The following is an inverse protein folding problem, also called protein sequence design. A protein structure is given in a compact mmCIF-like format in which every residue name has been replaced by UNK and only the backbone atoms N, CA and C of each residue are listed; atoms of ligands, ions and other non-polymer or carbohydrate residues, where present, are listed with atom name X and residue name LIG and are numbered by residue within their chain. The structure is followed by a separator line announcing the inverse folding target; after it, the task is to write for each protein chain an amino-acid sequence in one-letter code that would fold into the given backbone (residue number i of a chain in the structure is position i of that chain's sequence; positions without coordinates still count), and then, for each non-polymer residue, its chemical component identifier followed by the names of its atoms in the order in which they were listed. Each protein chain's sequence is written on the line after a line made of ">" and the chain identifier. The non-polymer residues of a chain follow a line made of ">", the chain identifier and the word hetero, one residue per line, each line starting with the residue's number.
data_IF_527165930745
#
_entry.id   IF_527165930745
#
_cell.length_a   1.000
_cell.length_b   1.000
_cell.length_c   1.000
_cell.angle_alpha   90.00
_cell.angle_beta   90.00
_cell.angle_gamma   90.00
#
_symmetry.space_group_name_H-M   'P 1'
#
loop_
_entity.id
_entity.type
_entity.pdbx_description
1 polymer ?
#
# COMPACT_ATOMS: atom_id res chain seq x y z
N UNK A 1 -18.54 10.93 -13.55
CA UNK A 1 -17.41 10.83 -12.53
C UNK A 1 -16.33 9.40 -12.21
N UNK A 2 -15.78 9.62 -12.49
CA UNK A 2 -15.30 8.01 -12.19
C UNK A 2 -14.38 8.29 -11.56
N UNK A 3 -14.65 7.19 -9.83
CA UNK A 3 -13.69 7.59 -8.81
C UNK A 3 -13.34 6.19 -8.68
N UNK A 4 -13.54 5.28 -9.84
CA UNK A 4 -12.81 3.64 -9.03
C UNK A 4 -11.55 3.78 -8.85
N UNK A 5 -11.15 3.33 -7.42
CA UNK A 5 -9.96 3.23 -7.37
C UNK A 5 -8.90 2.60 -7.91
N UNK A 6 -7.27 3.07 -7.70
CA UNK A 6 -6.15 2.40 -8.32
C UNK A 6 -6.00 1.37 -7.52
N UNK A 7 -6.13 0.20 -7.70
CA UNK A 7 -5.70 -1.19 -6.83
C UNK A 7 -4.08 -1.48 -7.32
N UNK A 8 -2.85 -1.81 -6.46
CA UNK A 8 -1.99 -1.36 -6.76
C UNK A 8 -1.41 -3.01 -6.08
N UNK A 9 -0.62 -3.64 -6.80
CA UNK A 9 0.42 -4.95 -6.25
C UNK A 9 1.71 -5.36 -6.65
N UNK A 10 2.22 -3.94 -6.21
CA UNK A 10 4.10 -4.10 -6.50
C UNK A 10 4.46 -4.53 -5.73
N UNK A 11 5.82 -4.97 -6.21
CA UNK A 11 6.94 -5.99 -5.60
C UNK A 11 7.51 -5.55 -4.69
N UNK A 12 7.32 -6.46 -3.46
CA UNK A 12 8.18 -5.73 -2.34
C UNK A 12 9.72 -6.21 -2.32
N UNK A 13 10.21 -6.35 -2.81
CA UNK A 13 11.46 -6.67 -2.94
C UNK A 13 12.36 -5.18 -2.86
N UNK A 14 12.77 -5.40 -1.63
CA UNK A 14 14.32 -3.89 -1.47
C UNK A 14 13.55 -2.53 -1.55
N UNK A 15 12.16 -2.91 -1.05
CA UNK A 15 11.28 -1.74 -0.24
C UNK A 15 10.89 -0.90 -2.09
N UNK A 16 10.46 -1.60 -3.60
CA UNK A 16 10.17 -1.20 -4.24
C UNK A 16 8.45 -1.00 -4.23
N UNK A 17 7.85 -1.27 -2.94
CA UNK A 17 6.88 -1.46 -2.80
C UNK A 17 6.45 0.34 -2.22
N UNK A 18 7.55 0.69 -1.98
CA UNK A 18 7.38 2.28 -1.20
C UNK A 18 7.63 3.23 -1.88
N UNK A 19 8.28 2.89 -3.37
CA UNK A 19 9.13 3.82 -4.05
C UNK A 19 7.31 3.49 -5.47
N UNK A 20 6.99 2.52 -5.44
CA UNK A 20 5.96 2.51 -5.85
C UNK A 20 4.33 3.33 -5.57
N UNK A 21 3.94 2.78 -4.60
CA UNK A 21 2.98 3.57 -4.38
C UNK A 21 3.33 4.73 -3.81
N UNK A 22 4.21 5.33 -3.44
CA UNK A 22 5.03 6.49 -3.32
C UNK A 22 4.74 7.43 -4.75
N UNK A 23 4.91 7.00 -5.48
CA UNK A 23 4.56 7.14 -6.96
C UNK A 23 3.50 7.21 -7.75
N UNK A 24 2.92 6.58 -7.46
CA UNK A 24 1.21 6.67 -7.95
C UNK A 24 0.35 7.20 -7.15
N UNK A 25 0.29 7.77 -6.12
CA UNK A 25 -0.14 8.73 -5.09
C UNK A 25 0.15 10.19 -5.62
N UNK A 26 1.40 10.41 -6.33
CA UNK A 26 1.70 11.26 -6.90
C UNK A 26 1.32 11.84 -8.31
N UNK A 27 0.85 10.75 -9.03
CA UNK A 27 -0.25 10.92 -10.22
C UNK A 27 -1.62 10.97 -10.59
N UNK A 28 -2.26 10.77 -8.91
CA UNK A 28 -3.98 10.56 -8.94
C UNK A 28 -4.15 11.83 -8.56
N UNK A 29 -5.17 12.04 -9.12
CA UNK A 29 -6.15 13.54 -9.32
C UNK A 29 -6.87 14.11 -8.18
N UNK A 30 -6.77 14.89 -7.65
CA UNK A 30 -7.41 15.47 -6.70
C UNK A 30 -8.80 14.44 -6.41
N UNK A 31 -9.54 14.11 -5.13
CA UNK A 31 -10.05 13.29 -4.90
C UNK A 31 -10.32 11.74 -5.45
N UNK A 32 -8.76 11.64 -6.31
CA UNK A 32 -8.70 10.06 -5.89
C UNK A 32 -8.40 9.26 -4.99
N UNK A 33 -8.62 8.04 -5.15
CA UNK A 33 -8.27 6.90 -4.15
C UNK A 33 -7.47 5.57 -4.21
N UNK A 34 -6.37 5.72 -4.00
CA UNK A 34 -5.19 4.70 -4.02
C UNK A 34 -5.44 3.61 -2.78
N UNK A 35 -6.03 2.07 -3.43
CA UNK A 35 -5.55 1.02 -2.67
C UNK A 35 -4.60 -0.05 -3.06
N UNK A 36 -3.18 -0.35 -2.30
CA UNK A 36 -3.03 -1.23 -2.46
C UNK A 36 -2.26 -2.13 -1.62
N UNK A 37 -1.16 -3.23 -1.65
CA UNK A 37 -0.89 -4.40 -0.97
C UNK A 37 0.82 -3.60 -0.75
N UNK A 38 1.37 -4.08 0.61
CA UNK A 38 2.51 -3.27 1.02
C UNK A 38 2.90 -4.24 1.52
N UNK A 39 4.52 -4.90 2.00
CA UNK A 39 5.10 -5.51 2.66
C UNK A 39 4.47 -5.00 4.33
N UNK A 40 4.93 -5.83 5.37
CA UNK A 40 4.33 -5.25 6.37
C UNK A 40 5.59 -5.23 7.65
N UNK A 41 6.72 -4.32 6.91
CA UNK A 41 7.56 -4.24 7.60
C UNK A 41 8.12 -3.38 8.42
N UNK A 42 9.67 -3.31 8.94
CA UNK A 42 9.66 -1.99 9.94
C UNK A 42 9.78 -0.88 9.01
N UNK A 43 10.40 -1.10 7.13
CA UNK A 43 10.93 -0.42 6.90
C UNK A 43 9.30 0.33 6.07
N UNK A 44 8.62 -0.23 5.72
CA UNK A 44 6.96 0.30 5.34
C UNK A 44 6.07 0.99 6.54
N UNK A 45 6.50 0.21 7.66
CA UNK A 45 6.11 0.73 9.13
C UNK A 45 6.39 1.97 9.03
N UNK A 46 7.71 2.95 8.59
CA UNK A 46 8.34 3.94 9.11
C UNK A 46 8.24 5.10 8.13
N UNK A 47 7.72 4.13 6.58
CA UNK A 47 8.11 5.39 5.69
C UNK A 47 6.32 5.17 4.86
N UNK A 48 5.41 4.47 4.98
CA UNK A 48 4.56 4.39 4.45
C UNK A 48 2.82 4.41 5.35
N UNK A 49 3.17 4.02 6.87
CA UNK A 49 2.15 3.91 7.48
C UNK A 49 2.46 5.76 7.94
N UNK A 50 3.06 6.49 7.96
CA UNK A 50 2.70 7.95 8.41
C UNK A 50 2.37 8.87 7.34
N UNK A 51 2.48 8.32 5.89
CA UNK A 51 1.98 8.82 5.31
C UNK A 51 0.66 8.31 4.87
N UNK A 52 0.09 7.12 4.95
CA UNK A 52 -1.26 6.55 4.63
C UNK A 52 -2.26 7.69 6.11
N UNK A 53 -1.33 7.79 7.02
CA UNK A 53 -2.37 8.70 8.40
C UNK A 53 -2.49 9.93 7.49
N UNK A 54 -1.56 10.54 6.91
CA UNK A 54 -1.29 11.98 6.77
C UNK A 54 -2.38 11.85 5.81
N UNK A 55 -2.99 11.05 5.18
CA UNK A 55 -4.15 11.51 4.19
C UNK A 55 -5.47 10.83 4.36
N UNK A 56 -5.46 10.66 5.81
CA UNK A 56 -6.44 10.32 6.52
C UNK A 56 -6.97 8.57 5.89
N UNK A 57 -5.92 7.61 5.47
CA UNK A 57 -6.44 5.96 4.87
C UNK A 57 -6.21 5.61 5.82
N UNK A 58 -6.32 4.62 5.69
CA UNK A 58 -6.45 3.42 6.31
C UNK A 58 -4.89 2.01 6.31
N UNK A 59 -5.11 1.21 7.08
CA UNK A 59 -3.71 0.39 7.30
C UNK A 59 -4.39 -0.53 8.12
N UNK A 60 -4.33 -1.54 7.04
CA UNK A 60 -5.09 -3.27 7.48
C UNK A 60 -3.76 -3.95 7.40
N UNK A 61 -3.91 -4.65 8.85
CA UNK A 61 -2.63 -5.42 8.60
C UNK A 61 -3.67 -6.86 8.40
N UNK A 62 -2.79 -7.78 7.30
CA UNK A 62 -3.61 -8.86 6.76
C UNK A 62 -3.41 -9.96 7.36
N UNK A 63 -4.03 -11.09 7.17
CA UNK A 63 -3.51 -12.59 8.10
C UNK A 63 -2.12 -12.78 7.65
N UNK A 64 -1.36 -13.53 8.30
CA UNK A 64 -0.21 -13.84 8.15
C UNK A 64 0.21 -14.62 7.00
N UNK A 65 -0.96 -15.93 6.92
CA UNK A 65 -1.10 -16.99 5.44
C UNK A 65 -1.98 -16.28 4.18
N UNK A 66 -1.90 -15.04 4.39
CA UNK A 66 -3.06 -14.25 3.11
C UNK A 66 -2.32 -14.94 2.04
N UNK A 67 -0.96 -14.59 1.74
CA UNK A 67 -0.45 -15.41 0.31
C UNK A 67 0.50 -16.44 0.63
N UNK A 68 0.43 -17.27 1.84
CA UNK A 68 1.14 -18.59 2.18
C UNK A 68 1.52 -19.20 0.86
N UNK A 69 0.47 -19.40 -0.13
CA UNK A 69 0.37 -20.66 -1.38
C UNK A 69 1.27 -20.31 -2.33
N UNK A 70 1.71 -18.81 -1.91
CA UNK A 70 2.75 -18.62 -3.19
C UNK A 70 4.63 -18.81 -2.44
N UNK A 71 4.55 -19.43 -0.96
CA UNK A 71 5.48 -19.86 -0.89
C UNK A 71 6.41 -18.66 0.28
N UNK A 72 6.05 -17.54 0.25
CA UNK A 72 6.19 -16.32 1.10
C UNK A 72 6.05 -16.14 2.72
N UNK A 73 6.85 -15.78 3.35
CA UNK A 73 6.36 -15.97 5.40
C UNK A 73 6.35 -14.20 5.16
N UNK A 74 6.04 -13.54 3.94
CA UNK A 74 6.02 -11.79 4.41
C UNK A 74 4.79 -11.77 4.77
N UNK A 75 4.54 -10.46 5.55
CA UNK A 75 3.43 -9.97 6.51
C UNK A 75 3.29 -8.66 5.42
N UNK A 76 1.73 -8.80 5.19
CA UNK A 76 1.43 -7.79 4.15
C UNK A 76 0.31 -7.00 4.87
N UNK A 77 0.50 -5.41 4.03
CA UNK A 77 -0.49 -4.17 4.84
C UNK A 77 -1.35 -4.21 3.61
N UNK A 78 -3.11 -4.46 3.42
CA UNK A 78 -3.73 -3.66 2.83
C UNK A 78 -3.80 -2.00 3.17
N UNK A 79 -3.36 -1.14 2.35
CA UNK A 79 -3.34 0.15 2.46
C UNK A 79 -4.63 1.04 1.69
N UNK A 80 -4.99 2.19 2.05
CA UNK A 80 -5.80 3.10 0.87
C UNK A 80 -5.17 4.35 1.45
N UNK A 81 -5.57 5.46 0.47
CA UNK A 81 -5.18 6.53 0.93
C UNK A 81 -6.18 7.67 -0.50
N UNK A 82 -6.72 8.52 -0.10
CA UNK A 82 -7.21 9.51 -0.79
C UNK A 82 -6.68 10.99 -0.83
N UNK A 83 -6.53 11.67 -1.79
CA UNK A 83 -5.73 12.84 -2.22
C UNK A 83 -7.15 14.06 -2.79
#
# INVERSE_FOLDING_TARGET
>A
MDETPVLMNPPFAQGADIEHITHALTMLKPGGRLVALCANGPRQNASLRPMVEAHGGEWEDLPADTFKEEGTDVRVALISMQV
#
